data_IF_677374686788
#
_entry.id   IF_677374686788
#
_cell.length_a   1.000
_cell.length_b   1.000
_cell.length_c   1.000
_cell.angle_alpha   90.00
_cell.angle_beta   90.00
_cell.angle_gamma   90.00
#
_symmetry.space_group_name_H-M   'P 1'
#
loop_
_entity.id
_entity.type
_entity.pdbx_description
1 polymer ?
#
# COMPACT_ATOMS: atom_id res chain seq x y z
N UNK A 1 20.97 3.35 9.08
CA UNK A 1 20.66 2.50 8.35
C UNK A 1 19.61 2.98 7.25
N UNK A 2 19.80 3.00 5.97
CA UNK A 2 18.90 3.08 5.40
C UNK A 2 17.44 2.31 5.07
N UNK A 3 16.58 2.91 5.17
CA UNK A 3 15.17 2.08 5.00
C UNK A 3 15.31 0.84 4.11
N UNK A 4 14.58 -0.11 3.75
CA UNK A 4 14.59 -1.15 2.88
C UNK A 4 13.38 -0.71 1.79
N UNK A 5 13.60 0.40 1.23
CA UNK A 5 13.12 0.54 -0.13
C UNK A 5 12.27 -0.14 -0.46
N UNK A 6 12.91 -1.76 -1.19
CA UNK A 6 12.56 -2.94 -2.03
C UNK A 6 11.45 -3.07 -0.98
N UNK A 7 11.66 -3.53 -0.25
CA UNK A 7 10.04 -4.11 0.62
C UNK A 7 9.15 -3.43 0.92
N UNK A 8 9.22 -1.90 1.24
CA UNK A 8 8.08 -0.88 1.13
C UNK A 8 7.76 -1.15 -0.55
N UNK A 9 8.56 -1.29 -1.78
CA UNK A 9 7.90 -1.19 -3.50
C UNK A 9 7.64 -2.50 -3.44
N UNK A 10 7.76 -3.59 -2.55
CA UNK A 10 7.19 -4.63 -2.81
C UNK A 10 5.66 -5.12 -2.50
N UNK A 11 5.48 -4.21 -1.06
CA UNK A 11 4.32 -4.09 -0.69
C UNK A 11 3.27 -3.62 -1.07
N UNK A 12 4.14 -2.26 -1.70
CA UNK A 12 3.01 -1.48 -2.59
C UNK A 12 2.61 -1.70 -3.76
N UNK A 13 3.36 -2.34 -4.71
CA UNK A 13 3.09 -3.35 -5.72
C UNK A 13 1.74 -4.70 -5.22
N UNK A 14 2.09 -4.69 -4.53
CA UNK A 14 1.27 -6.37 -3.79
C UNK A 14 -0.14 -5.57 -3.32
N UNK A 15 -0.18 -4.57 -2.63
CA UNK A 15 -1.67 -3.69 -2.26
C UNK A 15 -2.36 -3.07 -3.70
N UNK A 16 -1.72 -2.84 -4.62
CA UNK A 16 -2.37 -1.88 -5.99
C UNK A 16 -2.70 -3.66 -6.14
N UNK A 17 -1.70 -4.19 -6.61
CA UNK A 17 -2.44 -5.67 -7.67
C UNK A 17 -3.65 -6.11 -6.66
N UNK A 18 -3.30 -6.19 -5.16
CA UNK A 18 -5.13 -6.94 -4.64
C UNK A 18 -6.10 -6.11 -4.88
N UNK A 19 -6.17 -4.73 -4.79
CA UNK A 19 -7.51 -4.18 -5.02
C UNK A 19 -7.30 -4.01 -6.08
N UNK A 20 -6.78 -4.00 -7.23
CA UNK A 20 -7.23 -3.75 -8.85
C UNK A 20 -8.16 -5.47 -9.04
N UNK A 21 -7.69 -6.15 -8.33
CA UNK A 21 -8.65 -7.38 -8.35
C UNK A 21 -9.66 -7.64 -8.02
N UNK A 22 -9.87 -6.86 -6.79
CA UNK A 22 -11.25 -6.78 -5.87
C UNK A 22 -11.86 -5.45 -6.92
N UNK A 23 -11.66 -4.63 -7.52
CA UNK A 23 -12.46 -3.54 -8.17
C UNK A 23 -13.27 -4.59 -9.18
N UNK A 24 -12.70 -5.53 -9.97
CA UNK A 24 -13.58 -6.15 -10.76
C UNK A 24 -14.67 -6.84 -10.31
N UNK A 25 -14.55 -7.31 -8.64
CA UNK A 25 -15.83 -7.96 -8.23
C UNK A 25 -16.49 -6.73 -7.38
N UNK A 26 -16.48 -6.20 -6.58
CA UNK A 26 -17.10 -4.78 -6.09
C UNK A 26 -17.35 -3.53 -6.06
N UNK A 27 -16.59 -3.01 -7.25
CA UNK A 27 -16.54 -1.11 -7.74
C UNK A 27 -16.28 -0.75 -6.32
N UNK A 28 -15.76 -1.21 -5.38
CA UNK A 28 -14.99 -0.22 -5.12
C UNK A 28 -13.54 -0.03 -4.87
N UNK A 29 -13.25 0.84 -5.05
CA UNK A 29 -11.78 1.77 -5.16
C UNK A 29 -11.12 2.22 -4.09
N UNK A 30 -11.25 1.98 -2.84
CA UNK A 30 -10.77 2.23 -1.69
C UNK A 30 -10.76 1.09 -0.97
N UNK A 31 -9.28 0.87 -0.19
CA UNK A 31 -9.36 -0.64 0.24
C UNK A 31 -8.09 -0.27 1.52
N UNK A 32 -8.27 -1.28 2.53
CA UNK A 32 -7.57 -1.01 3.67
C UNK A 32 -6.60 -2.34 3.64
N UNK A 33 -5.55 -2.22 4.20
CA UNK A 33 -4.55 -3.05 4.30
C UNK A 33 -3.41 -2.58 5.77
N UNK A 34 -2.98 -3.62 6.60
CA UNK A 34 -2.05 -3.58 7.60
C UNK A 34 -0.74 -4.03 7.45
N UNK A 35 -0.22 -3.34 7.95
CA UNK A 35 1.71 -4.07 7.74
C UNK A 35 1.61 -4.07 9.47
N UNK A 36 1.81 -5.70 9.47
CA UNK A 36 2.17 -5.16 11.31
C UNK A 36 3.83 -4.76 11.74
N UNK A 37 3.85 -4.56 13.12
CA UNK A 37 5.01 -3.71 13.51
C UNK A 37 6.48 -4.87 13.62
N UNK A 38 5.59 -5.96 13.75
CA UNK A 38 6.96 -7.19 13.86
C UNK A 38 7.24 -7.32 12.57
N UNK A 39 6.10 -7.54 10.92
CA UNK A 39 6.63 -7.66 9.94
C UNK A 39 7.83 -6.65 9.27
N UNK A 40 7.78 -5.31 10.01
CA UNK A 40 8.39 -4.06 9.46
C UNK A 40 9.76 -4.21 10.23
N UNK A 41 9.64 -4.67 11.36
CA UNK A 41 11.03 -5.18 11.91
C UNK A 41 11.85 -5.73 11.86
N UNK A 42 11.35 -7.20 11.17
CA UNK A 42 11.93 -8.47 10.45
C UNK A 42 12.44 -7.85 9.32
N UNK A 43 12.13 -7.35 8.29
CA UNK A 43 12.11 -6.37 7.05
C UNK A 43 13.06 -5.32 6.92
N UNK A 44 13.33 -4.77 8.10
CA UNK A 44 14.45 -3.78 7.96
C UNK A 44 15.37 -4.14 9.26
N UNK A 45 15.25 -5.03 9.69
CA UNK A 45 16.38 -5.65 10.76
C UNK A 45 16.53 -5.30 11.89
N UNK A 46 15.61 -4.59 12.32
CA UNK A 46 15.22 -3.76 13.38
C UNK A 46 14.83 -4.25 14.72
N UNK A 47 14.99 -3.95 16.18
CA UNK A 47 14.43 -4.69 17.13
C UNK A 47 13.22 -3.55 17.50
N UNK A 48 13.35 -2.25 16.73
CA UNK A 48 12.49 -1.40 17.22
C UNK A 48 11.92 -1.15 16.39
N UNK A 49 10.62 -0.23 15.63
CA UNK A 49 10.73 0.98 14.59
C UNK A 49 10.96 2.38 15.34
N UNK A 50 11.65 3.18 15.18
CA UNK A 50 11.67 4.51 15.72
C UNK A 50 11.39 5.57 15.21
N UNK A 51 10.64 7.00 15.93
CA UNK A 51 10.11 7.75 15.18
C UNK A 51 10.46 8.11 13.79
N UNK A 52 11.58 8.20 13.21
CA UNK A 52 12.38 8.62 12.27
C UNK A 52 12.18 7.26 11.09
N UNK A 53 12.12 5.61 11.53
CA UNK A 53 11.54 4.54 10.44
C UNK A 53 10.01 4.91 10.10
N UNK A 54 9.33 5.51 11.72
CA UNK A 54 8.18 5.57 11.04
C UNK A 54 7.22 6.86 10.28
N UNK A 55 8.27 7.79 10.59
CA UNK A 55 8.22 9.00 9.13
C UNK A 55 8.40 8.59 7.36
N UNK A 56 9.42 7.87 7.86
CA UNK A 56 9.72 7.25 6.60
C UNK A 56 9.09 6.96 6.14
N UNK A 57 8.41 5.33 6.84
CA UNK A 57 7.60 4.36 6.07
C UNK A 57 6.23 5.32 5.50
N UNK A 58 6.11 6.38 6.43
CA UNK A 58 4.66 7.15 6.29
C UNK A 58 4.92 7.96 4.88
N UNK A 59 5.82 8.37 4.60
CA UNK A 59 6.38 9.63 3.68
C UNK A 59 6.60 8.96 2.63
N UNK A 60 7.14 7.77 2.35
CA UNK A 60 7.08 6.68 1.57
C UNK A 60 5.73 6.23 0.66
N UNK A 61 4.69 5.85 1.34
CA UNK A 61 3.19 5.54 1.02
C UNK A 61 2.59 7.41 1.01
N UNK A 62 2.35 8.21 1.63
CA UNK A 62 2.00 9.17 1.53
C UNK A 62 2.78 9.80 -0.12
N UNK A 63 3.82 9.44 -0.82
CA UNK A 63 4.29 9.98 -1.70
C UNK A 63 3.69 9.46 -3.32
N UNK A 64 3.19 7.92 -2.77
CA UNK A 64 2.63 7.19 -3.71
C UNK A 64 1.07 7.46 -3.69
N UNK A 65 0.52 7.97 -2.78
CA UNK A 65 -0.89 8.72 -2.86
C UNK A 65 -1.45 7.97 -1.89
N UNK A 66 -0.89 6.91 -0.95
CA UNK A 66 -1.20 6.52 0.17
C UNK A 66 -1.36 6.88 1.59
N UNK A 67 -2.83 6.93 2.24
CA UNK A 67 -2.34 7.26 3.59
C UNK A 67 -2.17 5.66 4.28
N UNK A 68 -0.98 6.60 5.32
CA UNK A 68 -0.49 5.36 6.22
C UNK A 68 -0.15 5.67 7.28
N UNK A 69 -0.95 5.37 8.27
CA UNK A 69 -1.05 5.73 9.95
C UNK A 69 -0.56 4.31 10.82
N UNK A 70 0.09 4.60 11.62
CA UNK A 70 0.85 3.97 12.52
C UNK A 70 0.19 3.79 13.79
N UNK A 71 0.02 2.94 14.36
CA UNK A 71 -0.81 2.09 15.44
C UNK A 71 0.49 1.84 16.16
N UNK A 72 0.83 2.41 17.00
CA UNK A 72 2.08 2.14 18.37
C UNK A 72 1.32 0.87 18.43
N UNK A 73 2.57 0.05 18.38
CA UNK A 73 2.81 -1.76 18.66
C UNK A 73 2.09 -2.27 17.56
N UNK A 74 1.16 -1.99 17.20
CA UNK A 74 0.28 -2.78 16.04
C UNK A 74 1.11 -3.06 14.78
N UNK A 75 1.10 -1.90 14.23
CA UNK A 75 1.63 -1.72 12.85
C UNK A 75 1.46 -0.50 11.75
N UNK A 76 1.17 -0.43 10.63
CA UNK A 76 0.72 0.32 9.83
C UNK A 76 -0.53 -0.03 8.83
N UNK A 77 -1.34 1.04 9.46
CA UNK A 77 -3.25 0.52 8.44
C UNK A 77 -2.71 1.59 7.53
N UNK A 78 -3.11 0.86 6.21
CA UNK A 78 -2.95 1.48 5.13
C UNK A 78 -4.08 1.67 4.67
N UNK A 79 -4.34 3.05 3.73
CA UNK A 79 -5.62 2.94 3.16
C UNK A 79 -5.34 3.67 1.48
N UNK A 80 -5.56 2.76 0.63
CA UNK A 80 -5.31 3.07 -0.76
C UNK A 80 -5.93 3.01 -1.22
N UNK A 81 -6.44 4.35 -1.98
CA UNK A 81 -7.24 4.99 -3.19
C UNK A 81 -6.79 5.22 -4.45
N UNK A 82 -7.19 3.83 -5.10
CA UNK A 82 -6.98 3.85 -6.32
C UNK A 82 -7.12 5.07 -7.48
N UNK A 83 -7.81 5.76 -7.18
CA UNK A 83 -7.89 7.01 -7.49
C UNK A 83 -6.63 8.17 -7.02
N UNK A 84 -6.10 7.69 -6.40
CA UNK A 84 -5.18 9.14 -5.63
C UNK A 84 -3.73 8.38 -6.00
N UNK A 85 -3.74 6.62 -6.18
CA UNK A 85 -2.43 6.13 -6.08
C UNK A 85 -1.19 6.66 -6.80
N UNK A 86 -0.25 6.96 -6.79
CA UNK A 86 0.67 6.55 -8.05
C UNK A 86 1.12 5.45 -8.80
N UNK A 87 -0.01 4.65 -9.72
CA UNK A 87 -0.15 3.41 -10.78
C UNK A 87 0.82 3.54 -11.60
N UNK A 88 1.77 2.51 -11.39
CA UNK A 88 2.81 2.40 -12.80
C UNK A 88 1.88 1.83 -14.06
N UNK A 89 2.13 2.59 -15.25
CA UNK A 89 1.24 2.18 -16.29
C UNK A 89 0.32 1.13 -16.66
N UNK A 90 1.11 -0.26 -16.30
CA UNK A 90 0.74 -1.22 -16.39
C UNK A 90 -0.25 -1.73 -15.89
N UNK A 91 -0.54 -1.53 -14.12
CA UNK A 91 -1.38 -1.38 -13.31
C UNK A 91 -2.93 -0.38 -13.47
N UNK A 92 -2.79 1.22 -13.93
CA UNK A 92 -3.16 2.17 -14.55
C UNK A 92 -4.39 1.55 -15.58
N UNK A 93 -3.29 0.74 -16.49
CA UNK A 93 -4.71 0.07 -17.63
C UNK A 93 -5.07 -1.30 -17.11
N UNK A 94 -4.52 -2.29 -15.74
CA UNK A 94 -5.21 -3.74 -15.65
C UNK A 94 -6.02 -2.81 -14.60
N UNK A 95 -6.14 -1.41 -13.80
CA UNK A 95 -7.84 -0.54 -13.16
C UNK A 95 -8.87 -0.46 -14.37
N UNK A 96 -8.03 0.04 -15.38
CA UNK A 96 -9.47 0.47 -16.08
C UNK A 96 -9.94 -0.67 -16.76
N UNK A 97 -9.27 -1.65 -17.18
CA UNK A 97 -9.64 -3.11 -17.27
C UNK A 97 -10.99 -3.79 -16.39
N UNK A 98 -10.38 -3.67 -15.32
CA UNK A 98 -10.89 -4.26 -14.05
C UNK A 98 -12.21 -3.09 -13.90
N UNK A 99 -12.53 -1.73 -13.99
CA UNK A 99 -13.47 -0.82 -14.12
C UNK A 99 -14.30 -1.03 -15.31
N UNK A 100 -13.98 -1.29 -16.62
CA UNK A 100 -14.83 -1.79 -17.73
C UNK A 100 -15.73 -3.33 -17.00
N UNK A 101 -14.70 -4.22 -16.55
CA UNK A 101 -15.12 -5.43 -16.51
C UNK A 101 -16.95 -5.60 -15.45
N UNK A 102 -16.30 -4.54 -14.37
CA UNK A 102 -17.62 -4.03 -13.48
C UNK A 102 -18.41 -3.43 -14.14
N UNK A 103 -18.79 -2.36 -15.00
CA UNK A 103 -19.72 -1.58 -15.37
C UNK A 103 -20.67 -2.62 -16.58
N UNK A 104 -20.12 -3.96 -16.83
CA UNK A 104 -20.57 -4.76 -17.73
C UNK A 104 -21.42 -5.39 -17.19
N UNK A 105 -21.20 -5.00 -15.67
CA UNK A 105 -22.30 -6.56 -15.22
C UNK A 105 -23.95 -5.81 -14.74
#
# INVERSE_FOLDING_TARGET
MPLNKDYLQGAYDAFVNSAIQRVARSGDQVYHFNIPANELKDAFGLERLREETVAEVQAFFTRKGVDADYAQGEGFDITLDLNRASLKPADARNLAIALEVESAR
#
